data_IF_523074952441
#
_entry.id   IF_523074952441
#
_cell.length_a   1.000
_cell.length_b   1.000
_cell.length_c   1.000
_cell.angle_alpha   90.00
_cell.angle_beta   90.00
_cell.angle_gamma   90.00
#
_symmetry.space_group_name_H-M   'P 1'
#
loop_
_entity.id
_entity.type
_entity.pdbx_description
1 polymer ?
#
# COMPACT_ATOMS: atom_id res chain seq x y z
N UNK A 1 -13.37 3.54 28.49
CA UNK A 1 -12.50 3.32 28.21
C UNK A 1 -11.63 4.44 27.12
N UNK A 2 -10.68 4.87 27.23
CA UNK A 2 -10.16 5.80 25.89
C UNK A 2 -8.95 4.87 25.27
N UNK A 3 -9.43 3.79 24.34
CA UNK A 3 -8.54 3.47 23.42
C UNK A 3 -7.44 4.22 22.76
N UNK A 4 -6.19 4.73 23.23
CA UNK A 4 -5.16 5.56 22.86
C UNK A 4 -4.92 5.17 21.52
N UNK A 5 -4.93 5.75 20.85
CA UNK A 5 -4.60 4.94 19.02
C UNK A 5 -2.81 5.17 18.48
N UNK A 6 -2.57 3.60 18.42
CA UNK A 6 -1.40 3.76 17.71
C UNK A 6 -0.98 4.56 16.65
N UNK A 7 0.00 5.16 16.42
CA UNK A 7 0.76 6.10 15.74
C UNK A 7 2.24 5.64 15.17
N UNK A 8 2.38 5.61 13.50
CA UNK A 8 3.10 5.12 13.26
C UNK A 8 4.35 6.48 13.63
N UNK A 9 5.40 6.11 13.97
CA UNK A 9 6.51 6.61 14.57
C UNK A 9 6.76 7.97 13.14
N UNK A 10 7.01 9.45 13.01
CA UNK A 10 7.18 10.61 12.65
C UNK A 10 8.32 10.28 11.34
N UNK A 11 9.24 9.43 12.05
CA UNK A 11 10.26 9.23 10.57
C UNK A 11 9.65 8.92 9.98
N UNK A 12 8.96 8.11 9.92
CA UNK A 12 8.33 6.70 9.06
C UNK A 12 7.22 7.09 8.43
N UNK A 13 6.38 8.90 8.85
CA UNK A 13 5.72 8.81 7.98
C UNK A 13 5.71 9.21 6.41
N UNK A 14 7.08 10.08 6.03
CA UNK A 14 7.10 10.05 4.88
C UNK A 14 7.20 8.86 3.72
N UNK A 15 8.01 7.71 4.21
CA UNK A 15 7.94 6.95 3.59
C UNK A 15 6.60 5.92 3.33
N UNK A 16 5.95 5.94 4.12
CA UNK A 16 4.57 5.71 4.54
C UNK A 16 3.51 6.27 3.61
N UNK A 17 3.71 7.67 3.33
CA UNK A 17 2.70 8.35 2.08
C UNK A 17 3.45 8.36 0.88
N UNK A 18 4.99 7.89 1.50
CA UNK A 18 5.12 7.69 -0.41
C UNK A 18 5.14 5.66 -1.14
N UNK A 19 4.53 5.32 -0.02
CA UNK A 19 4.20 3.82 -0.49
C UNK A 19 2.61 3.70 -0.70
N UNK A 20 1.80 4.99 -0.32
CA UNK A 20 0.27 5.09 -0.83
C UNK A 20 0.40 5.69 -2.13
N UNK A 21 1.47 6.44 -2.64
CA UNK A 21 1.63 7.00 -3.83
C UNK A 21 1.35 5.61 -4.82
N UNK A 22 2.40 4.74 -4.71
CA UNK A 22 2.40 3.63 -5.11
C UNK A 22 1.01 2.75 -5.32
N UNK A 23 0.55 2.98 -4.23
CA UNK A 23 -0.64 1.60 -4.17
C UNK A 23 -2.12 3.05 -5.39
N UNK A 24 -1.78 3.97 -5.11
CA UNK A 24 -2.28 4.97 -5.90
C UNK A 24 -2.95 4.43 -7.33
N UNK A 25 -1.09 3.61 -7.59
CA UNK A 25 -1.50 3.14 -8.91
C UNK A 25 -1.52 2.19 -9.06
N UNK A 26 -1.48 0.98 -7.92
CA UNK A 26 -1.20 -0.46 -7.94
C UNK A 26 -2.66 -1.17 -8.08
N UNK A 27 -3.96 -0.33 -6.77
CA UNK A 27 -4.83 -0.85 -6.77
C UNK A 27 -5.67 -0.90 -7.88
N UNK A 28 -5.98 0.25 -8.35
CA UNK A 28 -6.66 0.85 -9.84
C UNK A 28 -6.45 -0.05 -11.36
N UNK A 29 -4.55 -0.54 -10.73
CA UNK A 29 -4.33 -1.68 -11.93
C UNK A 29 -5.25 -2.92 -11.70
N UNK A 30 -5.03 -3.18 -10.65
CA UNK A 30 -5.71 -4.75 -10.38
C UNK A 30 -7.12 -4.51 -10.72
N UNK A 31 -7.69 -3.83 -9.92
CA UNK A 31 -9.37 -3.38 -10.38
C UNK A 31 -9.66 -3.35 -11.79
N UNK A 32 -8.83 -2.31 -12.74
CA UNK A 32 -8.85 -2.20 -14.12
C UNK A 32 -8.29 -3.58 -14.80
N UNK A 33 -7.60 -4.50 -14.42
CA UNK A 33 -7.78 -6.14 -14.96
C UNK A 33 -8.28 -7.03 -14.98
N UNK A 34 -8.86 -6.86 -13.28
CA UNK A 34 -10.22 -7.77 -13.08
C UNK A 34 -11.56 -7.80 -13.66
N UNK A 35 -11.62 -6.42 -14.10
CA UNK A 35 -13.18 -5.65 -15.23
C UNK A 35 -13.00 -6.52 -16.35
N UNK A 36 -12.04 -7.07 -16.83
CA UNK A 36 -12.06 -7.55 -18.30
C UNK A 36 -12.81 -9.12 -18.12
N UNK A 37 -13.14 -9.54 -16.98
CA UNK A 37 -13.96 -10.88 -16.30
C UNK A 37 -15.23 -10.22 -16.68
N UNK A 38 -16.15 -10.85 -17.99
CA UNK A 38 -17.39 -10.63 -18.04
C UNK A 38 -18.63 -10.63 -16.97
N UNK A 39 -19.22 -10.12 -16.41
CA UNK A 39 -20.11 -10.28 -15.26
C UNK A 39 -21.31 -10.61 -15.62
N UNK A 40 -22.30 -11.32 -14.31
CA UNK A 40 -23.47 -10.79 -15.16
C UNK A 40 -24.37 -9.70 -15.83
N UNK A 41 -23.69 -8.51 -15.54
CA UNK A 41 -24.38 -7.27 -15.80
C UNK A 41 -23.75 -6.48 -16.66
N UNK A 42 -22.41 -6.97 -16.80
CA UNK A 42 -21.73 -5.89 -17.79
C UNK A 42 -20.63 -6.81 -18.74
N UNK A 43 -20.36 -6.15 -19.85
CA UNK A 43 -19.88 -6.96 -20.68
C UNK A 43 -18.57 -6.15 -20.28
N UNK A 44 -17.45 -7.62 -20.24
CA UNK A 44 -16.22 -7.72 -19.55
C UNK A 44 -15.49 -6.50 -20.70
N UNK A 45 -14.24 -5.56 -20.18
CA UNK A 45 -13.88 -4.63 -20.90
C UNK A 45 -12.74 -5.71 -21.87
N UNK A 46 -12.24 -4.92 -23.04
CA UNK A 46 -11.50 -5.72 -24.13
C UNK A 46 -9.61 -6.03 -23.18
N UNK A 47 -9.22 -6.95 -22.80
CA UNK A 47 -8.01 -7.14 -22.60
C UNK A 47 -7.21 -6.65 -22.68
N UNK A 48 -6.96 -6.30 -23.97
CA UNK A 48 -5.92 -5.40 -24.71
C UNK A 48 -5.75 -4.00 -23.75
N UNK A 49 -6.76 -3.39 -23.74
CA UNK A 49 -6.88 -1.69 -23.46
C UNK A 49 -6.51 -1.80 -21.95
N UNK A 50 -6.76 -3.38 -21.26
CA UNK A 50 -7.02 -3.47 -19.59
C UNK A 50 -4.91 -3.64 -19.49
N UNK A 51 -4.40 -4.04 -20.15
CA UNK A 51 -3.24 -4.66 -20.43
C UNK A 51 -2.01 -3.51 -20.55
N UNK A 52 -2.79 -3.06 -21.46
CA UNK A 52 -2.17 -1.46 -21.38
C UNK A 52 -1.79 -0.55 -20.45
N UNK A 53 -3.20 -0.31 -20.64
CA UNK A 53 -3.35 0.63 -19.19
C UNK A 53 -2.44 -0.17 -17.94
N UNK A 54 -2.53 -1.20 -17.81
CA UNK A 54 -1.89 -1.85 -16.57
C UNK A 54 -0.40 -2.25 -16.52
N UNK A 55 0.12 -2.48 -17.53
CA UNK A 55 1.79 -2.09 -17.48
C UNK A 55 2.07 -0.28 -17.62
N UNK A 56 1.28 0.57 -17.93
CA UNK A 56 1.41 1.78 -17.67
C UNK A 56 1.47 2.41 -16.58
N UNK A 57 0.63 1.97 -15.53
CA UNK A 57 0.32 1.85 -13.95
C UNK A 57 1.36 1.48 -13.52
N UNK A 58 2.03 0.24 -13.55
CA UNK A 58 2.91 -0.79 -12.97
C UNK A 58 4.26 0.07 -13.49
N UNK A 59 4.59 0.62 -14.44
CA UNK A 59 5.79 1.24 -14.87
C UNK A 59 6.06 2.85 -13.74
N UNK A 60 4.89 3.62 -13.59
CA UNK A 60 4.53 4.84 -13.09
C UNK A 60 5.11 4.23 -11.36
N UNK A 61 4.44 3.44 -10.56
CA UNK A 61 4.42 2.26 -9.45
C UNK A 61 6.06 1.76 -9.39
N UNK A 62 6.69 1.20 -10.39
CA UNK A 62 7.68 1.46 -10.31
C UNK A 62 9.13 2.31 -9.84
N UNK A 63 8.67 3.42 -10.63
CA UNK A 63 9.58 4.71 -10.26
C UNK A 63 9.31 5.55 -9.47
N UNK A 64 8.17 5.25 -8.64
CA UNK A 64 7.73 5.48 -7.72
C UNK A 64 8.24 4.64 -6.34
N UNK A 65 8.35 3.46 -6.28
CA UNK A 65 9.06 2.53 -5.53
C UNK A 65 10.21 3.19 -4.66
N UNK A 66 11.68 4.07 -4.98
CA UNK A 66 12.58 4.13 -4.29
C UNK A 66 12.29 4.82 -2.98
N UNK A 67 10.80 5.66 -3.18
CA UNK A 67 10.42 6.64 -2.10
C UNK A 67 10.01 6.76 -0.93
N UNK A 68 10.06 5.13 -0.64
CA UNK A 68 9.13 4.49 0.26
C UNK A 68 10.16 3.62 1.03
N UNK A 69 11.59 3.13 0.14
CA UNK A 69 12.39 2.41 1.10
C UNK A 69 13.23 2.85 2.15
N UNK A 70 12.91 2.17 3.03
CA UNK A 70 13.73 2.38 4.81
C UNK A 70 14.01 0.94 5.00
N UNK A 71 14.95 0.88 5.75
CA UNK A 71 15.55 -0.79 6.34
C UNK A 71 14.74 -1.33 7.51
N UNK A 72 13.16 -0.14 7.99
CA UNK A 72 12.42 -1.17 8.48
C UNK A 72 11.22 -2.30 7.56
N UNK A 73 11.45 -1.37 6.41
CA UNK A 73 10.89 -2.65 5.64
C UNK A 73 10.95 -2.63 4.08
N UNK A 74 12.74 -3.13 4.72
CA UNK A 74 13.12 -3.10 3.61
C UNK A 74 13.26 -5.08 2.79
N UNK A 75 12.66 -5.57 3.43
CA UNK A 75 12.11 -7.23 2.57
C UNK A 75 10.90 -7.05 2.06
N UNK A 76 10.16 -6.21 2.99
CA UNK A 76 8.52 -5.82 1.97
C UNK A 76 8.84 -4.95 0.42
N UNK A 77 9.63 -3.93 0.43
CA UNK A 77 10.12 -3.31 -0.46
C UNK A 77 10.99 -4.67 -1.37
N UNK A 78 11.93 -4.87 -1.09
CA UNK A 78 12.38 -6.13 -2.03
C UNK A 78 11.54 -6.76 -2.99
N UNK A 79 10.50 -7.41 -2.04
CA UNK A 79 9.30 -8.41 -2.44
C UNK A 79 8.51 -7.88 -3.58
N UNK A 80 8.11 -6.21 -3.39
CA UNK A 80 7.07 -5.47 -3.52
C UNK A 80 7.80 -5.20 -5.20
N UNK A 81 9.45 -4.82 -5.50
CA UNK A 81 9.64 -4.96 -6.37
C UNK A 81 9.55 -5.98 -7.54
N UNK A 82 10.35 -6.99 -6.77
CA UNK A 82 10.65 -8.00 -7.55
C UNK A 82 9.29 -8.74 -8.25
N UNK A 83 8.48 -8.37 -6.67
CA UNK A 83 6.67 -9.09 -7.64
C UNK A 83 6.01 -7.81 -8.98
N UNK A 84 6.57 -6.92 -8.40
CA UNK A 84 6.12 -5.62 -9.65
C UNK A 84 7.14 -5.83 -11.04
N UNK A 85 8.09 -5.94 -11.28
CA UNK A 85 8.89 -6.35 -12.43
C UNK A 85 8.55 -7.71 -12.84
N UNK A 86 8.11 -8.69 -12.40
CA UNK A 86 7.95 -10.38 -12.52
C UNK A 86 6.31 -9.69 -13.73
N UNK A 87 5.49 -8.71 -13.07
CA UNK A 87 3.72 -8.38 -13.56
C UNK A 87 4.17 -8.13 -14.58
N UNK A 88 5.16 -6.46 -14.59
CA UNK A 88 5.13 -5.92 -15.43
C UNK A 88 5.51 -6.40 -17.29
N UNK A 89 6.66 -7.66 -16.66
CA UNK A 89 6.81 -8.40 -17.93
C UNK A 89 6.04 -9.33 -18.39
N UNK A 90 5.27 -10.11 -17.48
CA UNK A 90 4.26 -10.70 -17.81
C UNK A 90 3.31 -10.05 -18.89
N UNK A 91 2.80 -8.83 -18.26
CA UNK A 91 2.13 -8.05 -18.81
C UNK A 91 2.85 -7.77 -20.94
N UNK A 92 3.40 -7.43 -20.35
CA UNK A 92 4.21 -6.50 -21.98
C UNK A 92 4.79 -8.24 -22.71
N UNK A 93 5.00 -9.64 -22.46
CA UNK A 93 4.88 -10.75 -23.03
C UNK A 93 3.45 -10.79 -23.68
N UNK A 94 2.60 -10.50 -22.77
CA UNK A 94 1.16 -11.02 -22.90
C UNK A 94 0.57 -10.19 -24.25
N UNK A 95 1.06 -8.83 -24.49
CA UNK A 95 0.42 -7.53 -25.12
C UNK A 95 1.67 -8.07 -26.40
N UNK A 96 2.71 -8.63 -26.58
CA UNK A 96 3.24 -8.73 -27.43
C UNK A 96 2.83 -10.20 -28.55
N UNK A 97 2.99 -11.19 -27.55
CA UNK A 97 2.27 -12.58 -28.39
C UNK A 97 0.77 -12.80 -28.82
N UNK A 98 0.24 -11.60 -28.05
CA UNK A 98 -1.56 -11.67 -28.16
C UNK A 98 -1.70 -12.84 -26.91
N UNK A 99 -3.46 -12.43 -26.83
CA UNK A 99 -4.05 -13.63 -26.24
C UNK A 99 -5.08 -14.04 -26.94
N UNK A 100 -4.60 -15.65 -27.63
CA UNK A 100 -5.96 -16.14 -27.99
C UNK A 100 -7.11 -17.01 -26.92
N UNK A 101 -7.46 -16.09 -26.92
CA UNK A 101 -9.76 -16.84 -26.30
C UNK A 101 -9.29 -18.36 -26.22
N UNK A 102 -9.29 -18.82 -25.22
CA UNK A 102 -9.26 -20.58 -25.13
C UNK A 102 -10.85 -20.44 -24.19
N UNK A 103 -11.39 -19.27 -23.96
CA UNK A 103 -12.65 -19.25 -22.88
C UNK A 103 -12.23 -18.95 -21.60
N UNK A 104 -13.23 -18.77 -20.87
CA UNK A 104 -13.36 -17.78 -19.23
C UNK A 104 -12.65 -18.22 -18.27
N UNK A 105 -12.50 -19.42 -18.33
CA UNK A 105 -11.34 -20.36 -17.60
C UNK A 105 -9.76 -20.24 -17.70
N UNK A 106 -9.30 -19.72 -19.00
CA UNK A 106 -8.05 -19.65 -19.70
C UNK A 106 -7.56 -17.68 -19.34
N UNK A 107 -9.13 -17.04 -19.07
CA UNK A 107 -9.00 -15.95 -19.01
C UNK A 107 -8.88 -15.28 -17.49
N UNK A 108 -9.47 -15.64 -16.46
CA UNK A 108 -9.44 -15.84 -15.24
C UNK A 108 -7.91 -16.27 -14.51
N UNK A 109 -6.71 -17.26 -15.16
CA UNK A 109 -5.99 -17.57 -14.88
C UNK A 109 -5.35 -16.82 -15.38
N UNK A 110 -4.77 -16.07 -16.69
CA UNK A 110 -4.02 -14.54 -17.03
C UNK A 110 -4.13 -13.75 -16.20
N UNK A 111 -5.55 -13.22 -15.45
CA UNK A 111 -5.50 -12.09 -14.82
C UNK A 111 -5.24 -13.12 -13.13
N UNK A 112 -5.30 -13.74 -12.77
CA UNK A 112 -4.43 -14.26 -11.76
C UNK A 112 -3.32 -14.04 -11.81
N UNK A 113 -2.38 -14.94 -12.85
CA UNK A 113 -1.13 -15.28 -13.19
C UNK A 113 -0.43 -13.41 -13.32
N UNK A 114 -0.96 -12.74 -13.55
CA UNK A 114 -0.80 -10.88 -13.94
C UNK A 114 -0.92 -10.65 -12.07
N UNK A 115 -1.89 -10.56 -11.29
CA UNK A 115 -1.58 -9.80 -10.05
C UNK A 115 -1.16 -10.94 -8.76
N UNK A 116 -0.84 -12.15 -8.97
CA UNK A 116 -0.55 -12.87 -8.00
C UNK A 116 1.28 -12.46 -7.57
N UNK A 117 2.06 -11.66 -8.22
CA UNK A 117 3.16 -11.97 -7.98
C UNK A 117 3.13 -9.93 -7.28
N UNK A 118 2.41 -9.40 -7.25
CA UNK A 118 1.38 -7.84 -6.39
C UNK A 118 1.23 -8.13 -5.02
N UNK A 119 0.60 -9.63 -4.75
CA UNK A 119 0.50 -9.60 -3.33
C UNK A 119 1.34 -9.44 -2.05
N UNK A 120 2.96 -8.93 -2.42
CA UNK A 120 3.70 -8.91 -1.37
C UNK A 120 3.05 -7.05 -1.04
N UNK A 121 2.34 -6.23 -2.23
CA UNK A 121 2.20 -4.89 -1.39
C UNK A 121 1.13 -5.26 -0.50
N UNK A 122 0.21 -6.00 -0.13
CA UNK A 122 -0.82 -5.95 0.70
C UNK A 122 0.03 -6.66 2.20
N UNK A 123 1.71 -7.14 2.44
CA UNK A 123 2.45 -7.61 3.06
C UNK A 123 2.99 -6.17 3.64
N UNK A 124 3.21 -5.51 2.74
CA UNK A 124 3.77 -3.97 2.82
C UNK A 124 2.98 -3.17 3.89
N UNK A 125 1.74 -3.01 3.43
CA UNK A 125 0.66 -2.70 4.75
C UNK A 125 0.77 -2.98 5.80
N UNK A 126 0.41 -4.04 5.83
CA UNK A 126 0.19 -5.31 7.24
C UNK A 126 1.94 -4.52 7.76
N UNK A 127 2.80 -4.51 7.49
CA UNK A 127 4.18 -4.00 8.07
C UNK A 127 3.99 -2.52 8.47
N UNK A 128 3.92 -1.70 7.63
CA UNK A 128 3.60 -0.33 8.51
C UNK A 128 2.55 -0.32 9.74
N UNK A 129 1.61 -0.71 9.45
CA UNK A 129 0.51 -1.24 10.35
C UNK A 129 1.20 -1.83 11.82
N UNK A 130 1.98 -2.61 11.67
CA UNK A 130 2.40 -3.53 12.36
C UNK A 130 3.55 -2.28 13.65
N UNK A 131 4.11 -1.59 12.76
CA UNK A 131 5.15 -0.61 13.00
C UNK A 131 4.51 0.63 14.00
N UNK A 132 3.13 0.81 14.17
CA UNK A 132 2.55 1.52 14.76
C UNK A 132 2.81 1.26 15.97
N UNK A 133 3.05 2.48 16.94
CA UNK A 133 3.06 1.96 18.63
C UNK A 133 2.48 3.14 19.04
N UNK A 134 2.19 3.16 20.60
CA UNK A 134 1.52 4.07 21.34
C UNK A 134 2.04 5.35 21.01
N UNK A 135 1.34 6.23 21.15
CA UNK A 135 2.06 7.44 21.48
C UNK A 135 2.51 7.93 22.37
N UNK A 136 3.47 8.16 23.05
CA UNK A 136 3.85 8.30 24.06
C UNK A 136 3.47 9.81 24.25
N UNK A 137 2.19 10.24 25.11
CA UNK A 137 2.03 11.79 24.96
C UNK A 137 3.08 12.31 26.36
N UNK A 138 4.06 13.01 26.09
CA UNK A 138 4.40 13.48 27.70
C UNK A 138 3.43 13.97 28.92
N UNK A 139 3.48 13.50 29.92
CA UNK A 139 2.88 13.38 30.86
C UNK A 139 2.99 14.29 31.29
N UNK A 140 2.18 15.93 31.41
CA UNK A 140 1.86 17.09 31.71
C UNK A 140 2.56 17.05 32.82
N UNK A 141 3.92 17.55 33.22
CA UNK A 141 4.65 17.65 34.48
C UNK A 141 3.67 19.17 35.32
N UNK A 142 2.74 18.05 36.26
CA UNK A 142 1.95 18.50 37.14
C UNK A 142 3.32 19.23 38.08
N UNK A 143 3.21 21.00 37.46
CA UNK A 143 4.23 21.62 38.47
C UNK A 143 3.68 22.02 39.59
N UNK A 144 4.55 21.72 40.57
CA UNK A 144 3.92 21.39 41.94
C UNK A 144 3.67 23.17 42.74
N UNK A 145 2.59 23.46 42.58
CA UNK A 145 2.24 25.18 43.22
C UNK A 145 2.71 24.76 44.85
N UNK A 146 4.12 24.02 45.32
CA UNK A 146 4.04 24.47 46.54
C UNK A 146 4.69 26.08 46.45
N UNK A 147 3.80 26.90 47.44
CA UNK A 147 3.94 28.38 48.04
C UNK A 147 3.14 28.76 48.45
N UNK A 148 2.59 28.78 49.73
CA UNK A 148 3.83 28.98 51.11
C UNK A 148 2.62 29.05 51.90
N UNK A 149 3.06 28.18 53.26
CA UNK A 149 2.94 28.49 54.04
C UNK A 149 2.78 30.06 55.04
N UNK A 150 1.60 30.30 55.76
CA UNK A 150 1.79 31.51 56.85
C UNK A 150 1.29 32.63 56.63
N UNK A 151 0.76 33.36 57.39
CA UNK A 151 0.86 33.94 58.53
C UNK A 151 -1.10 34.46 59.33
N UNK A 152 -1.04 34.07 60.41
CA UNK A 152 -2.22 34.38 60.94
C UNK A 152 -2.43 35.87 61.71
N UNK A 153 -3.26 36.86 61.39
CA UNK A 153 -3.82 37.59 61.72
C UNK A 153 -5.13 37.51 63.04
N UNK A 154 -5.49 37.55 64.31
CA UNK A 154 -5.65 38.16 65.64
C UNK A 154 -5.87 39.45 65.09
N UNK A 155 -6.92 40.57 65.26
CA UNK A 155 -7.53 40.95 65.75
C UNK A 155 -9.02 41.88 65.72
#
# INVERSE_FOLDING_TARGET
MMFRRKALPDELLPSFRAFHVVLDEIEPAKEGLTDVVPGTRLPGRPLQDALEEFVARLARARDAMPAWRRPEVEDEWSACRDGLEIALRRAMELLESGYEAAGFGSLLEVVGRSLDPLEPFARAEERFASLRRRKDVPARSRASNTAHDGEPWHT
#
